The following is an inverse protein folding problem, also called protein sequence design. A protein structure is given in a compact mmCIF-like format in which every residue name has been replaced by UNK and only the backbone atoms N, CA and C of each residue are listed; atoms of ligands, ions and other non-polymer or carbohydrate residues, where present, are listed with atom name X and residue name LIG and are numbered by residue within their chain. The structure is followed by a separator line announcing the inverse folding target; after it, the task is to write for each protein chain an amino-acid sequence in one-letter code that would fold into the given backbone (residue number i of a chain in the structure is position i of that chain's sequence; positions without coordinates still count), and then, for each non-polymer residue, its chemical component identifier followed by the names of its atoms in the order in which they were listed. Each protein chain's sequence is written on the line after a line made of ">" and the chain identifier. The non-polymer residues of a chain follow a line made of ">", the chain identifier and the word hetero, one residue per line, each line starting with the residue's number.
data_IF_390498456333
#
_entry.id   IF_390498456333
#
_cell.length_a   1.000
_cell.length_b   1.000
_cell.length_c   1.000
_cell.angle_alpha   90.00
_cell.angle_beta   90.00
_cell.angle_gamma   90.00
#
_symmetry.space_group_name_H-M   'P 1'
#
loop_
_entity.id
_entity.type
_entity.pdbx_description
1 polymer ?
#
# COMPACT_ATOMS: atom_id res chain seq x y z
N UNK A 1 74.89 65.19 -26.74
CA UNK A 1 74.63 64.12 -26.39
C UNK A 1 73.08 63.47 -26.39
N UNK A 2 72.26 63.13 -26.77
CA UNK A 2 70.92 62.87 -26.23
C UNK A 2 70.41 61.38 -25.27
N UNK A 3 70.09 61.38 -24.33
CA UNK A 3 69.52 60.62 -23.68
C UNK A 3 67.91 59.70 -24.02
N UNK A 4 68.39 58.50 -24.44
CA UNK A 4 67.05 57.79 -25.15
C UNK A 4 66.77 57.04 -23.55
N UNK A 5 65.34 57.11 -23.62
CA UNK A 5 64.78 56.79 -22.60
C UNK A 5 63.73 55.36 -22.61
N UNK A 6 64.04 54.34 -22.49
CA UNK A 6 63.06 53.18 -23.28
C UNK A 6 62.10 53.32 -22.35
N UNK A 7 60.93 53.25 -22.93
CA UNK A 7 59.53 53.06 -22.41
C UNK A 7 59.36 51.65 -22.07
N UNK A 8 58.99 50.42 -21.20
CA UNK A 8 58.64 49.48 -21.24
C UNK A 8 57.11 49.71 -20.80
N UNK A 9 56.61 48.87 -22.07
CA UNK A 9 55.31 48.63 -21.67
C UNK A 9 54.92 47.33 -20.95
N UNK A 10 53.98 47.24 -20.18
CA UNK A 10 53.75 46.31 -19.56
C UNK A 10 51.90 46.39 -19.75
N UNK A 11 51.84 44.84 -20.53
CA UNK A 11 50.72 44.56 -21.13
C UNK A 11 49.92 43.67 -19.54
N UNK A 12 48.74 44.56 -19.42
CA UNK A 12 48.19 43.61 -18.18
C UNK A 12 47.51 42.71 -18.72
N UNK A 13 47.37 41.25 -18.77
CA UNK A 13 45.92 40.30 -18.99
C UNK A 13 45.31 40.58 -18.43
N UNK A 14 44.50 41.24 -18.63
CA UNK A 14 42.97 41.22 -17.89
C UNK A 14 42.25 39.38 -18.10
N UNK A 15 42.89 38.50 -16.94
CA UNK A 15 41.93 37.26 -16.76
C UNK A 15 40.20 37.52 -16.82
N UNK A 16 39.35 37.32 -17.36
CA UNK A 16 38.13 37.42 -17.73
C UNK A 16 37.21 35.90 -16.63
N UNK A 17 37.93 35.71 -15.47
CA UNK A 17 37.09 34.76 -14.68
C UNK A 17 35.03 34.61 -15.25
N UNK A 18 35.34 33.70 -16.23
CA UNK A 18 33.62 33.32 -16.39
C UNK A 18 33.14 32.71 -15.18
N UNK A 19 31.78 33.03 -14.32
CA UNK A 19 31.16 32.41 -13.49
C UNK A 19 30.46 31.16 -14.20
N UNK A 20 30.77 30.55 -13.36
CA UNK A 20 30.45 28.53 -13.80
C UNK A 20 29.26 28.58 -13.15
N UNK A 21 28.00 29.06 -13.49
CA UNK A 21 26.45 29.12 -13.30
C UNK A 21 26.71 27.57 -13.23
N UNK A 22 26.59 26.98 -11.86
CA UNK A 22 26.16 25.63 -11.48
C UNK A 22 24.23 25.73 -11.93
N UNK A 23 23.94 25.31 -12.75
CA UNK A 23 22.42 25.02 -12.85
C UNK A 23 22.32 24.04 -11.70
N UNK A 24 21.66 24.47 -10.73
CA UNK A 24 21.11 23.77 -9.73
C UNK A 24 20.38 23.33 -10.60
N UNK A 25 19.54 21.67 -11.23
CA UNK A 25 18.37 21.80 -11.63
C UNK A 25 17.83 21.28 -9.98
N UNK A 26 17.28 22.32 -9.70
CA UNK A 26 15.76 22.35 -8.94
C UNK A 26 15.16 20.49 -9.09
N UNK A 27 15.03 19.70 -8.56
CA UNK A 27 13.98 18.86 -8.53
C UNK A 27 12.95 19.16 -8.60
N UNK A 28 11.62 19.61 -9.62
CA UNK A 28 10.19 20.44 -8.79
C UNK A 28 9.93 19.32 -8.42
N UNK A 29 9.06 19.49 -7.16
CA UNK A 29 8.35 18.72 -6.68
C UNK A 29 7.09 18.00 -7.40
N UNK A 30 7.01 17.05 -7.29
CA UNK A 30 5.87 16.60 -7.86
C UNK A 30 4.77 15.75 -7.47
N UNK A 31 3.49 15.90 -7.69
CA UNK A 31 2.70 15.26 -6.84
C UNK A 31 2.25 13.62 -7.85
N UNK A 32 3.01 12.69 -7.23
CA UNK A 32 2.60 11.46 -7.61
C UNK A 32 1.03 10.91 -7.19
N UNK A 33 0.60 10.95 -8.62
CA UNK A 33 -0.70 10.06 -8.38
C UNK A 33 -0.55 8.45 -8.05
N UNK A 34 -1.20 7.75 -6.89
CA UNK A 34 -1.24 6.57 -6.31
C UNK A 34 -2.14 6.08 -6.24
N UNK A 35 -2.60 4.91 -6.60
CA UNK A 35 -3.42 3.75 -6.39
C UNK A 35 -3.05 3.37 -5.45
N UNK A 36 -3.76 2.81 -4.59
CA UNK A 36 -3.37 1.92 -3.20
C UNK A 36 -4.85 0.93 -2.54
N UNK A 37 -4.24 -0.04 -1.96
CA UNK A 37 -4.99 -1.12 -1.59
C UNK A 37 -4.55 -0.62 -0.36
N UNK A 38 -6.24 -1.04 0.59
CA UNK A 38 -6.36 -0.53 1.80
C UNK A 38 -5.24 -1.51 2.88
N UNK A 39 -4.69 -2.16 2.21
CA UNK A 39 -3.26 -3.30 3.54
C UNK A 39 -2.52 -2.31 3.54
N UNK A 40 -2.32 -1.15 2.68
CA UNK A 40 -0.65 -0.14 2.46
C UNK A 40 -1.04 1.18 3.44
N UNK A 41 -2.52 0.86 4.77
CA UNK A 41 -2.87 2.77 4.81
C UNK A 41 -1.83 2.61 5.90
N UNK A 42 -1.91 1.69 6.76
CA UNK A 42 -1.38 2.15 8.42
C UNK A 42 0.10 2.38 8.17
N UNK A 43 0.56 1.57 7.13
CA UNK A 43 2.31 1.62 6.91
C UNK A 43 2.47 3.00 6.24
N UNK A 44 1.53 3.57 5.31
CA UNK A 44 2.07 4.66 4.05
C UNK A 44 1.77 6.02 5.18
N UNK A 45 1.21 6.05 6.28
CA UNK A 45 0.59 6.92 7.10
C UNK A 45 1.69 7.25 8.02
N UNK A 46 2.71 5.82 8.00
CA UNK A 46 4.19 6.06 9.13
C UNK A 46 6.11 6.58 7.97
N UNK A 47 5.49 6.21 7.01
CA UNK A 47 6.50 5.73 6.04
C UNK A 47 6.82 6.98 4.77
N UNK A 48 5.17 7.64 4.57
CA UNK A 48 5.12 8.67 3.86
C UNK A 48 5.35 9.95 3.76
N UNK A 49 5.32 10.55 5.16
CA UNK A 49 5.42 11.71 6.06
C UNK A 49 7.09 12.31 5.84
N UNK A 50 7.62 10.59 5.90
CA UNK A 50 9.30 11.02 5.76
C UNK A 50 9.45 10.70 4.31
N UNK A 51 9.04 10.30 3.34
CA UNK A 51 9.03 10.24 1.66
C UNK A 51 9.40 11.67 1.24
N UNK A 52 8.11 12.41 1.38
CA UNK A 52 7.85 13.62 1.24
C UNK A 52 8.65 14.85 1.50
N UNK A 53 9.12 14.31 2.39
CA UNK A 53 10.51 15.51 3.24
C UNK A 53 11.75 15.42 2.58
N UNK A 54 12.01 14.44 2.26
CA UNK A 54 12.97 13.63 1.85
C UNK A 54 13.43 14.02 0.08
N UNK A 55 12.33 14.05 -0.64
CA UNK A 55 12.02 13.94 -1.73
C UNK A 55 11.53 15.24 -2.46
N UNK A 56 10.59 16.13 -1.77
CA UNK A 56 10.03 17.12 -2.24
C UNK A 56 9.03 16.82 -2.81
N UNK A 57 8.47 15.33 -3.12
CA UNK A 57 7.05 15.11 -4.01
C UNK A 57 6.39 15.03 -2.74
N UNK A 58 5.14 15.28 -3.56
CA UNK A 58 3.73 14.77 -2.98
C UNK A 58 2.92 13.66 -3.34
N UNK A 59 2.33 13.15 -2.29
CA UNK A 59 1.55 11.96 -2.88
C UNK A 59 -0.17 11.64 -3.05
N UNK A 60 -0.35 12.00 -4.10
CA UNK A 60 -2.03 12.18 -4.50
C UNK A 60 -2.81 10.68 -4.11
N UNK A 61 -2.92 9.91 -2.76
CA UNK A 61 -3.40 8.67 -3.06
C UNK A 61 -5.13 8.29 -2.61
N UNK A 62 -5.58 7.60 -3.73
CA UNK A 62 -6.56 7.19 -4.13
C UNK A 62 -6.94 5.62 -3.67
N UNK A 63 -7.86 5.26 -2.36
CA UNK A 63 -7.54 4.01 -1.75
C UNK A 63 -8.65 3.22 -2.18
N UNK A 64 -8.54 1.64 -2.61
CA UNK A 64 -10.08 1.22 -2.75
C UNK A 64 -9.00 -0.12 -2.82
N UNK A 65 -10.32 -1.71 -2.75
CA UNK A 65 -9.49 -2.49 -3.15
C UNK A 65 -9.26 -3.28 -4.44
N UNK A 66 -8.28 -4.20 -3.85
CA UNK A 66 -7.59 -5.02 -5.05
C UNK A 66 -8.75 -5.90 -6.22
N UNK A 67 -9.78 -6.04 -5.45
CA UNK A 67 -11.19 -6.91 -6.11
C UNK A 67 -12.53 -5.59 -5.84
N UNK A 68 -13.39 -6.16 -6.31
CA UNK A 68 -14.58 -6.10 -6.30
C UNK A 68 -15.04 -4.95 -7.21
N UNK A 69 -16.18 -4.77 -7.38
CA UNK A 69 -17.29 -3.80 -8.50
C UNK A 69 -17.30 -2.59 -7.80
N UNK A 70 -17.04 -2.40 -6.92
CA UNK A 70 -17.74 -0.67 -6.43
C UNK A 70 -16.92 0.32 -7.31
N UNK A 71 -17.14 1.78 -7.50
CA UNK A 71 -16.70 2.44 -8.10
C UNK A 71 -15.04 2.67 -7.59
N UNK A 72 -14.64 2.46 -5.98
CA UNK A 72 -13.58 2.79 -5.45
C UNK A 72 -12.72 1.57 -5.88
N UNK A 73 -12.87 0.24 -6.20
CA UNK A 73 -12.39 -0.70 -6.90
C UNK A 73 -11.03 -0.41 -7.39
N UNK A 74 -10.02 -0.92 -7.32
CA UNK A 74 -8.74 -0.03 -7.77
C UNK A 74 -9.27 -0.67 -9.61
N UNK A 75 -9.43 -2.04 -9.87
CA UNK A 75 -9.97 -2.29 -11.25
C UNK A 75 -10.64 -1.14 -12.14
N UNK A 76 -11.75 -0.82 -11.17
CA UNK A 76 -12.60 0.07 -11.44
C UNK A 76 -12.08 1.81 -11.98
N UNK A 77 -11.41 1.76 -10.82
CA UNK A 77 -10.68 3.17 -11.42
C UNK A 77 -9.97 3.07 -12.56
N UNK A 78 -8.95 2.28 -12.78
CA UNK A 78 -7.86 1.89 -13.87
C UNK A 78 -8.57 1.79 -14.98
N UNK A 79 -10.10 1.20 -14.87
CA UNK A 79 -10.99 1.02 -15.79
C UNK A 79 -11.56 2.41 -16.64
N UNK A 80 -11.96 3.45 -15.56
CA UNK A 80 -12.28 4.40 -15.92
C UNK A 80 -11.52 5.52 -15.91
N UNK A 81 -10.53 5.12 -15.83
CA UNK A 81 -9.38 6.10 -16.71
C UNK A 81 -8.78 7.07 -15.54
N UNK A 82 -8.95 7.22 -13.93
CA UNK A 82 -8.21 7.63 -13.37
C UNK A 82 -6.82 8.10 -13.40
N UNK A 83 -6.46 9.29 -12.99
CA UNK A 83 -4.73 9.56 -13.40
C UNK A 83 -4.05 8.84 -12.20
N UNK A 84 -3.20 7.93 -12.74
CA UNK A 84 -2.24 7.40 -11.88
C UNK A 84 -0.86 7.25 -12.48
N UNK A 85 0.31 7.23 -11.53
CA UNK A 85 1.56 7.19 -11.56
C UNK A 85 1.95 5.42 -11.21
N UNK A 86 1.41 5.26 -10.25
CA UNK A 86 1.72 3.95 -9.64
C UNK A 86 0.53 3.21 -8.92
N UNK A 87 0.47 2.29 -9.14
CA UNK A 87 0.07 1.17 -8.13
C UNK A 87 0.22 -0.20 -7.79
N UNK A 88 -0.44 -0.14 -6.20
CA UNK A 88 -0.31 -0.94 -5.15
C UNK A 88 -1.42 -1.50 -5.30
N UNK A 89 -1.39 -2.72 -5.21
CA UNK A 89 -2.41 -3.96 -5.21
C UNK A 89 -2.28 -5.32 -5.05
N UNK A 90 -2.79 -5.98 -5.07
CA UNK A 90 -2.64 -7.25 -4.94
C UNK A 90 -2.26 -7.89 -5.93
N UNK A 91 -0.64 -8.74 -5.42
CA UNK A 91 -0.07 -9.37 -6.90
C UNK A 91 -0.36 -9.65 -7.92
N UNK A 92 -1.42 -10.74 -8.21
CA UNK A 92 -2.49 -11.22 -9.09
C UNK A 92 -3.31 -10.77 -9.83
N UNK A 93 -3.99 -9.55 -9.16
CA UNK A 93 -5.04 -8.32 -9.45
C UNK A 93 -4.08 -7.86 -10.59
N UNK A 94 -3.01 -7.08 -9.87
CA UNK A 94 -1.85 -6.57 -10.88
C UNK A 94 -1.33 -7.09 -12.17
N UNK A 95 -0.97 -8.21 -11.90
CA UNK A 95 -0.89 -9.08 -13.37
C UNK A 95 -1.70 -9.07 -14.00
N UNK A 96 -2.68 -9.32 -13.56
CA UNK A 96 -4.00 -9.10 -14.82
C UNK A 96 -4.09 -7.41 -15.59
N UNK A 97 -3.84 -6.55 -14.47
CA UNK A 97 -3.83 -5.23 -15.49
C UNK A 97 -2.51 -4.84 -16.18
N UNK A 98 -1.28 -5.16 -15.90
CA UNK A 98 0.32 -5.75 -16.15
C UNK A 98 -0.58 -6.48 -17.73
N UNK A 99 -0.75 -7.65 -18.04
CA UNK A 99 -0.98 -8.45 -19.08
C UNK A 99 -2.00 -7.07 -20.39
N UNK A 100 -3.11 -6.41 -19.62
CA UNK A 100 -4.02 -5.72 -20.01
C UNK A 100 -2.88 -4.31 -20.94
N UNK A 101 -2.08 -4.12 -20.45
CA UNK A 101 -1.01 -2.93 -21.18
C UNK A 101 -1.07 -1.79 -20.28
N UNK A 102 -1.60 -2.08 -18.91
CA UNK A 102 -1.75 -0.54 -18.62
C UNK A 102 -0.83 0.09 -17.68
N UNK A 103 0.27 -1.00 -16.99
CA UNK A 103 1.68 -0.72 -16.52
C UNK A 103 3.01 -1.54 -17.60
N UNK A 104 3.71 -0.59 -17.22
CA UNK A 104 5.26 -0.62 -17.48
C UNK A 104 5.76 -2.57 -16.64
N UNK A 105 5.79 -3.57 -17.40
CA UNK A 105 5.77 -4.59 -16.98
C UNK A 105 7.46 -5.37 -16.27
N UNK A 106 8.19 -4.20 -16.49
CA UNK A 106 9.96 -4.45 -15.45
C UNK A 106 9.16 -4.02 -14.37
N UNK A 107 8.78 -2.50 -14.13
CA UNK A 107 8.62 -1.62 -12.78
C UNK A 107 7.90 -3.05 -11.40
N UNK A 108 6.93 -3.88 -12.42
CA UNK A 108 6.50 -4.31 -11.13
C UNK A 108 7.12 -5.22 -10.27
N UNK A 109 7.22 -5.19 -8.86
CA UNK A 109 7.60 -5.77 -8.06
C UNK A 109 6.82 -6.65 -6.60
N UNK A 110 7.09 -7.36 -5.96
CA UNK A 110 6.31 -7.67 -5.07
C UNK A 110 6.98 -7.10 -4.13
N UNK A 111 6.43 -6.43 -3.40
CA UNK A 111 7.01 -5.27 -2.60
C UNK A 111 6.78 -6.13 -0.61
N UNK A 112 5.11 -6.41 -0.33
CA UNK A 112 5.36 -6.50 1.04
C UNK A 112 3.93 -8.16 1.08
N UNK A 113 3.91 -8.82 2.04
CA UNK A 113 2.83 -10.11 2.20
C UNK A 113 2.22 -9.33 3.62
N UNK A 114 0.97 -9.56 3.14
CA UNK A 114 -0.03 -9.87 4.30
C UNK A 114 -1.25 -11.10 4.45
N UNK A 115 -1.27 -11.42 5.58
CA UNK A 115 -2.01 -13.06 5.99
C UNK A 115 -4.07 -12.52 6.40
N UNK A 116 -4.57 -13.19 6.72
CA UNK A 116 -5.92 -12.67 7.36
C UNK A 116 -5.68 -12.83 8.87
N UNK A 117 -6.55 -11.75 9.50
CA UNK A 117 -6.44 -12.05 11.13
C UNK A 117 -8.31 -11.50 11.26
N UNK A 118 -8.53 -12.08 12.77
CA UNK A 118 -9.55 -11.84 13.04
C UNK A 118 -9.51 -10.73 14.34
N UNK A 119 -10.14 -9.97 14.30
CA UNK A 119 -10.68 -8.71 15.50
C UNK A 119 -12.26 -8.65 15.47
N UNK A 120 -11.85 -8.49 17.14
CA UNK A 120 -13.43 -8.06 17.61
C UNK A 120 -13.41 -6.73 17.96
N UNK A 121 -15.25 -6.24 18.39
CA UNK A 121 -15.60 -4.89 18.70
C UNK A 121 -14.81 -4.84 19.92
N UNK A 122 -14.39 -3.43 20.43
CA UNK A 122 -13.48 -3.07 22.15
C UNK A 122 -14.82 -3.48 22.69
N UNK A 123 -14.56 -3.83 23.86
CA UNK A 123 -15.46 -4.69 25.08
C UNK A 123 -15.64 -5.73 24.68
N UNK A 124 -15.95 -6.71 23.47
CA UNK A 124 -16.01 -8.04 23.69
C UNK A 124 -14.73 -8.83 24.11
N UNK A 125 -15.45 -10.40 24.79
CA UNK A 125 -14.23 -11.26 25.08
C UNK A 125 -13.20 -11.35 23.41
N UNK A 126 -12.05 -11.42 24.16
CA UNK A 126 -11.05 -11.95 23.09
C UNK A 126 -11.36 -13.47 22.82
N UNK A 127 -11.95 -14.18 21.18
CA UNK A 127 -12.01 -15.38 21.40
C UNK A 127 -10.51 -16.19 21.36
N UNK A 128 -10.37 -17.69 21.63
CA UNK A 128 -9.58 -18.54 21.02
C UNK A 128 -9.96 -18.14 19.82
N UNK A 129 -8.63 -18.36 18.70
CA UNK A 129 -8.79 -19.02 17.35
C UNK A 129 -7.28 -19.77 16.86
N UNK A 130 -6.78 -20.37 17.67
CA UNK A 130 -5.77 -21.04 17.92
C UNK A 130 -5.60 -22.16 16.61
N UNK A 131 -6.96 -23.03 16.82
CA UNK A 131 -6.77 -24.04 15.83
C UNK A 131 -8.27 -23.72 15.13
N UNK A 132 -7.73 -24.75 13.77
CA UNK A 132 -9.13 -24.61 13.12
C UNK A 132 -10.80 -24.70 13.15
N UNK A 133 -10.49 -25.59 14.17
CA UNK A 133 -12.15 -25.86 15.21
C UNK A 133 -12.60 -24.59 15.80
N UNK A 134 -11.51 -24.03 16.82
CA UNK A 134 -11.38 -22.91 17.63
C UNK A 134 -12.07 -21.59 16.95
N UNK A 135 -11.39 -21.68 15.88
CA UNK A 135 -11.78 -19.98 14.56
C UNK A 135 -13.38 -20.67 14.06
N UNK A 136 -13.60 -22.23 13.88
CA UNK A 136 -14.81 -22.63 13.55
C UNK A 136 -16.18 -22.54 14.98
N UNK A 137 -15.87 -22.39 16.09
CA UNK A 137 -16.73 -22.14 16.97
C UNK A 137 -17.08 -20.79 17.08
N UNK A 138 -15.45 -19.84 17.16
CA UNK A 138 -15.89 -18.33 17.13
C UNK A 138 -16.67 -18.19 16.59
N UNK A 139 -16.33 -18.44 14.90
CA UNK A 139 -17.43 -17.51 13.81
C UNK A 139 -18.50 -18.17 13.71
N UNK A 140 -19.07 -19.57 14.70
CA UNK A 140 -20.65 -20.04 14.42
C UNK A 140 -21.00 -19.00 15.71
N UNK A 141 -20.56 -19.02 17.26
CA UNK A 141 -20.89 -18.05 18.04
C UNK A 141 -21.10 -16.84 17.77
N UNK A 142 -20.15 -16.17 16.90
CA UNK A 142 -20.76 -14.74 16.50
C UNK A 142 -22.17 -14.35 16.34
N UNK A 143 -22.73 -13.35 16.31
CA UNK A 143 -23.68 -12.88 16.35
C UNK A 143 -23.59 -11.91 15.06
N UNK A 144 -22.51 -11.34 14.28
CA UNK A 144 -22.31 -10.91 13.51
C UNK A 144 -20.74 -10.85 12.88
N UNK A 145 -20.35 -11.30 11.71
CA UNK A 145 -19.28 -11.23 10.68
C UNK A 145 -19.37 -10.45 9.66
N UNK A 146 -18.12 -9.68 9.70
CA UNK A 146 -17.73 -8.41 9.09
C UNK A 146 -16.13 -8.73 8.15
N UNK A 147 -16.57 -8.89 6.98
CA UNK A 147 -15.66 -8.81 5.95
C UNK A 147 -15.61 -7.83 4.83
N UNK A 148 -14.30 -7.43 3.70
CA UNK A 148 -14.58 -6.76 2.52
C UNK A 148 -14.84 -7.50 1.59
N UNK A 149 -15.23 -6.71 0.31
CA UNK A 149 -15.54 -7.11 -0.96
C UNK A 149 -13.53 -7.84 -1.80
N UNK A 150 -13.03 -7.12 -0.57
CA UNK A 150 -11.65 -7.13 -1.47
C UNK A 150 -10.96 -8.80 -1.16
N UNK A 151 -9.87 -9.21 -1.87
CA UNK A 151 -8.84 -9.96 -1.64
C UNK A 151 -9.47 -11.21 -0.25
N UNK A 152 -9.24 -10.35 0.79
CA UNK A 152 -9.32 -11.36 1.91
C UNK A 152 -11.21 -12.05 2.20
N UNK A 153 -12.28 -11.15 1.61
CA UNK A 153 -13.35 -11.25 1.53
C UNK A 153 -13.71 -11.81 0.32
N UNK A 154 -13.03 -12.20 -0.46
CA UNK A 154 -13.34 -13.29 -1.79
C UNK A 154 -12.85 -14.42 -1.19
N UNK A 155 -11.76 -14.40 -0.20
CA UNK A 155 -11.19 -16.09 0.00
C UNK A 155 -11.91 -16.23 1.63
N UNK A 156 -12.44 -15.54 2.38
CA UNK A 156 -13.42 -16.06 3.38
C UNK A 156 -14.71 -16.16 2.94
N UNK A 157 -15.44 -15.66 1.78
CA UNK A 157 -16.93 -16.36 1.28
C UNK A 157 -16.29 -17.86 0.48
N UNK A 158 -15.42 -17.72 -0.55
CA UNK A 158 -15.19 -18.76 -1.55
C UNK A 158 -14.34 -19.76 -1.11
N UNK A 159 -13.94 -19.57 -0.11
CA UNK A 159 -12.88 -20.99 0.62
C UNK A 159 -13.10 -21.49 1.98
N UNK A 160 -12.85 -20.28 2.78
CA UNK A 160 -12.70 -20.48 4.40
C UNK A 160 -14.15 -20.85 4.48
N UNK A 161 -14.78 -20.34 4.51
CA UNK A 161 -16.37 -20.98 5.56
C UNK A 161 -16.73 -22.35 4.72
N UNK A 162 -16.20 -22.62 2.88
CA UNK A 162 -16.41 -23.87 3.01
C UNK A 162 -15.43 -24.70 3.44
N UNK A 163 -14.03 -24.43 3.55
CA UNK A 163 -13.40 -25.21 4.21
C UNK A 163 -13.94 -25.76 5.80
N UNK A 164 -14.49 -24.66 6.59
CA UNK A 164 -14.66 -25.01 7.37
C UNK A 164 -16.11 -25.37 7.70
N UNK A 165 -16.94 -25.55 7.05
CA UNK A 165 -18.43 -26.14 6.97
C UNK A 165 -19.35 -25.39 7.42
N UNK A 166 -19.05 -24.22 7.24
CA UNK A 166 -20.18 -22.85 7.72
C UNK A 166 -20.94 -22.02 6.97
N UNK A 167 -20.55 -22.50 5.69
CA UNK A 167 -20.87 -21.65 4.52
C UNK A 167 -22.34 -20.90 4.88
N UNK A 168 -23.09 -22.44 4.77
CA UNK A 168 -25.01 -21.75 5.19
C UNK A 168 -25.27 -21.06 6.07
N UNK A 169 -24.36 -21.01 7.85
CA UNK A 169 -24.98 -20.62 8.69
C UNK A 169 -24.37 -19.01 8.68
N UNK A 170 -23.34 -18.86 7.82
CA UNK A 170 -22.51 -17.61 7.75
C UNK A 170 -23.30 -16.56 6.84
N UNK A 171 -23.99 -17.25 5.77
CA UNK A 171 -25.02 -16.34 5.54
C UNK A 171 -26.00 -15.01 6.04
N UNK A 172 -26.32 -15.75 7.04
CA UNK A 172 -27.50 -14.73 8.10
C UNK A 172 -26.94 -13.85 8.84
N UNK A 173 -25.79 -14.15 8.92
CA UNK A 173 -24.68 -13.18 9.82
C UNK A 173 -23.94 -12.22 9.44
N UNK A 174 -23.41 -12.25 8.05
CA UNK A 174 -22.44 -11.63 7.14
C UNK A 174 -22.88 -10.54 7.04
N UNK A 175 -21.80 -9.39 6.89
CA UNK A 175 -21.89 -8.32 7.00
C UNK A 175 -21.03 -7.77 6.04
N UNK A 176 -20.94 -7.61 4.61
CA UNK A 176 -20.21 -6.99 3.59
C UNK A 176 -20.12 -5.58 3.48
N UNK A 177 -18.35 -5.69 3.97
CA UNK A 177 -17.64 -3.88 3.79
C UNK A 177 -17.75 -3.75 2.50
N UNK A 178 -18.26 -2.42 1.65
CA UNK A 178 -18.09 -2.45 0.30
C UNK A 178 -16.76 -1.18 0.13
N UNK A 179 -16.47 -0.77 -1.06
CA UNK A 179 -15.25 -0.27 -1.47
C UNK A 179 -14.60 0.00 -0.62
N UNK A 180 -13.69 1.97 -0.25
CA UNK A 180 -12.80 2.07 0.10
C UNK A 180 -12.85 1.54 1.87
N UNK A 181 -13.91 1.10 2.62
CA UNK A 181 -13.64 1.35 3.93
C UNK A 181 -13.66 -0.01 4.19
N UNK A 182 -12.76 0.03 5.21
CA UNK A 182 -12.41 -1.17 6.33
C UNK A 182 -13.30 -1.83 7.18
N UNK A 183 -13.14 -2.83 7.78
CA UNK A 183 -13.67 -3.87 8.37
C UNK A 183 -13.53 -3.34 10.09
N UNK A 184 -12.64 -2.76 10.02
CA UNK A 184 -12.15 -2.33 11.29
C UNK A 184 -13.23 -0.72 11.84
N UNK A 185 -13.75 0.05 11.03
CA UNK A 185 -14.67 1.29 10.80
C UNK A 185 -15.91 0.46 11.22
N UNK A 186 -16.19 -0.75 10.66
CA UNK A 186 -17.82 -1.18 10.98
C UNK A 186 -17.47 -2.07 12.38
N UNK A 187 -16.75 -2.41 12.59
CA UNK A 187 -16.97 -2.89 14.42
C UNK A 187 -16.43 -1.68 15.20
N UNK A 188 -15.88 -0.73 14.51
CA UNK A 188 -15.90 0.46 15.63
C UNK A 188 -17.01 0.99 15.79
N UNK A 189 -17.91 1.33 14.90
CA UNK A 189 -19.89 1.27 14.82
C UNK A 189 -20.66 0.57 15.39
N UNK A 190 -20.20 -0.57 15.74
CA UNK A 190 -20.51 -1.77 16.10
C UNK A 190 -21.60 -2.12 15.01
N UNK A 191 -21.58 -2.30 14.38
CA UNK A 191 -22.41 -2.92 12.86
C UNK A 191 -22.41 -4.26 12.76
N UNK A 192 -20.87 -4.68 13.08
CA UNK A 192 -20.34 -6.42 13.42
C UNK A 192 -20.06 -6.27 14.80
N UNK A 193 -19.88 -7.92 15.48
CA UNK A 193 -19.35 -8.36 16.45
C UNK A 193 -17.83 -8.38 16.40
N UNK A 194 -17.59 -9.47 15.43
CA UNK A 194 -16.49 -9.95 14.21
C UNK A 194 -16.13 -9.19 13.17
N UNK A 195 -14.75 -9.35 13.06
CA UNK A 195 -14.41 -9.24 11.56
C UNK A 195 -13.05 -9.99 11.11
N UNK A 196 -12.86 -10.23 9.89
CA UNK A 196 -11.90 -10.61 9.18
C UNK A 196 -11.34 -9.84 8.45
N UNK A 197 -10.46 -9.66 8.15
CA UNK A 197 -9.25 -8.83 6.78
C UNK A 197 -8.16 -8.71 6.63
N UNK A 198 -7.15 -8.31 6.16
CA UNK A 198 -5.85 -8.07 6.16
C UNK A 198 -5.20 -8.15 7.40
N UNK A 199 -4.76 -8.62 8.32
CA UNK A 199 -3.37 -8.31 9.34
C UNK A 199 -3.25 -6.77 9.30
N UNK A 200 -3.16 -6.27 8.17
CA UNK A 200 -2.34 -4.88 8.40
C UNK A 200 -3.38 -3.67 8.13
N UNK A 201 -4.52 -4.05 7.83
CA UNK A 201 -5.75 -3.12 7.91
C UNK A 201 -6.69 -2.85 9.50
N UNK A 202 -6.25 -4.45 9.77
CA UNK A 202 -7.30 -4.38 11.18
C UNK A 202 -6.50 -3.80 12.26
N UNK A 203 -5.10 -3.86 12.09
CA UNK A 203 -3.94 -3.17 13.12
C UNK A 203 -4.08 -1.57 12.88
N UNK A 204 -4.68 -1.23 12.06
CA UNK A 204 -4.72 0.39 11.35
C UNK A 204 -5.66 0.62 12.88
N UNK A 205 -6.45 0.08 13.29
CA UNK A 205 -7.67 0.63 14.33
C UNK A 205 -7.35 0.63 15.73
N UNK A 206 -7.27 1.27 16.22
CA UNK A 206 -7.06 1.71 18.24
C UNK A 206 -8.47 1.00 18.87
N UNK A 207 -10.05 1.39 17.99
CA UNK A 207 -11.09 1.17 18.35
C UNK A 207 -11.82 -0.23 18.37
N UNK A 208 -10.61 -0.85 18.19
CA UNK A 208 -11.08 -2.57 17.91
C UNK A 208 -10.45 -3.13 18.70
N UNK A 209 -10.67 -4.81 19.09
CA UNK A 209 -9.42 -5.14 19.62
C UNK A 209 -8.57 -6.78 18.69
N UNK A 210 -7.56 -6.15 18.09
CA UNK A 210 -7.52 -8.06 16.80
C UNK A 210 -6.50 -9.00 17.53
N UNK A 211 -7.21 -9.63 17.31
CA UNK A 211 -6.98 -11.15 17.72
C UNK A 211 -6.22 -11.96 17.86
N UNK A 212 -5.82 -12.22 16.64
CA UNK A 212 -4.82 -12.77 15.98
C UNK A 212 -4.75 -12.74 14.53
N UNK A 213 -3.93 -13.88 14.03
CA UNK A 213 -3.73 -14.28 12.35
C UNK A 213 -4.95 -15.75 12.59
N UNK A 214 -5.26 -15.87 11.11
CA UNK A 214 -5.72 -16.84 10.90
C UNK A 214 -4.60 -18.27 11.48
N UNK A 215 -5.23 -19.97 12.18
CA UNK A 215 -4.75 -20.86 11.83
C UNK A 215 -4.08 -21.36 10.70
N UNK A 216 -2.91 -21.62 10.98
CA UNK A 216 -1.61 -21.71 9.42
C UNK A 216 -2.34 -22.85 8.72
N UNK A 217 -2.79 -23.83 9.12
CA UNK A 217 -3.74 -24.73 8.17
C UNK A 217 -4.90 -23.97 7.18
N UNK A 218 -5.29 -22.77 7.39
CA UNK A 218 -6.68 -22.44 6.82
C UNK A 218 -5.92 -20.68 6.40
N UNK A 219 -4.87 -20.46 6.75
CA UNK A 219 -4.00 -18.99 6.58
C UNK A 219 -4.20 -18.65 5.38
N UNK A 220 -4.06 -17.32 4.37
CA UNK A 220 -4.13 -17.20 3.63
C UNK A 220 -3.31 -15.79 3.41
N UNK A 221 -2.09 -16.25 2.42
CA UNK A 221 -1.29 -14.63 2.84
C UNK A 221 -1.00 -13.92 1.23
N UNK A 222 -1.73 -13.09 1.27
CA UNK A 222 -1.49 -11.93 -0.33
C UNK A 222 -0.23 -11.69 -0.65
N UNK A 223 0.35 -11.33 -1.58
CA UNK A 223 1.27 -10.49 -1.77
C UNK A 223 0.18 -9.73 -2.20
N UNK A 224 1.16 -8.24 -1.85
CA UNK A 224 1.24 -6.53 -2.33
C UNK A 224 2.26 -5.88 -3.35
N UNK A 225 1.78 -6.14 -4.67
CA UNK A 225 3.01 -5.65 -5.48
C UNK A 225 2.77 -4.47 -5.72
N UNK A 226 3.50 -4.17 -6.85
CA UNK A 226 3.48 -2.56 -7.01
C UNK A 226 3.85 -2.17 -8.62
N UNK A 227 3.58 -1.19 -9.20
CA UNK A 227 3.66 -1.19 -10.98
C UNK A 227 3.57 0.07 -11.22
N UNK A 228 4.42 0.89 -12.03
CA UNK A 228 4.47 1.64 -12.34
C UNK A 228 3.67 1.96 -13.68
N UNK A 229 2.66 2.89 -13.81
CA UNK A 229 1.74 3.07 -14.99
C UNK A 229 2.45 3.30 -16.43
N UNK A 230 1.99 3.08 -17.15
CA UNK A 230 2.58 2.72 -18.69
C UNK A 230 2.27 4.43 -19.15
N UNK A 231 1.12 5.50 -18.88
CA UNK A 231 1.14 6.19 -18.76
C UNK A 231 1.36 7.57 -17.97
N UNK A 232 2.21 6.97 -17.16
CA UNK A 232 2.55 8.18 -15.87
C UNK A 232 3.32 9.16 -16.03
N UNK A 233 2.95 10.63 -15.65
CA UNK A 233 3.47 11.61 -16.19
C UNK A 233 4.71 11.93 -14.71
N UNK A 234 4.64 11.06 -13.85
CA UNK A 234 6.19 11.46 -12.73
C UNK A 234 6.53 10.37 -12.61
N UNK A 235 6.89 9.52 -13.55
CA UNK A 235 7.40 8.30 -13.92
C UNK A 235 8.74 8.02 -12.82
N UNK A 236 9.73 9.25 -13.16
CA UNK A 236 10.39 8.64 -12.20
C UNK A 236 10.70 9.03 -10.48
N UNK A 237 9.83 9.89 -10.31
CA UNK A 237 9.11 10.00 -8.92
C UNK A 237 8.69 8.90 -8.50
N UNK A 238 7.76 7.91 -9.15
CA UNK A 238 6.72 6.86 -8.73
C UNK A 238 7.77 5.54 -8.82
N UNK A 239 8.84 5.87 -9.78
CA UNK A 239 10.23 4.48 -9.83
C UNK A 239 10.73 4.97 -8.25
N UNK A 240 11.11 6.13 -7.89
CA UNK A 240 11.97 6.52 -6.66
C UNK A 240 11.15 6.01 -5.61
N UNK A 241 9.54 6.55 -5.65
CA UNK A 241 8.83 5.94 -4.24
C UNK A 241 8.90 4.35 -4.07
N UNK A 242 8.98 3.54 -5.07
CA UNK A 242 9.17 2.03 -5.12
C UNK A 242 10.63 2.07 -4.33
N UNK A 243 11.90 2.77 -4.95
CA UNK A 243 12.98 2.54 -4.51
C UNK A 243 12.72 2.40 -2.33
N UNK A 244 12.12 3.67 -2.43
CA UNK A 244 12.49 4.34 -0.65
C UNK A 244 11.52 3.23 -0.28
N UNK A 245 10.20 2.80 -0.59
CA UNK A 245 9.66 1.65 0.23
C UNK A 245 10.55 0.07 0.40
N UNK A 246 11.02 -0.19 -0.64
CA UNK A 246 12.11 -1.29 -0.55
C UNK A 246 13.09 -0.97 0.10
N UNK A 247 13.92 0.26 0.99
CA UNK A 247 14.63 0.44 1.82
C UNK A 247 14.69 -0.16 3.47
N UNK A 248 15.52 -0.98 3.41
CA UNK A 248 15.98 -1.31 5.16
C UNK A 248 15.39 -0.90 6.04
N UNK A 249 15.23 0.75 6.14
CA UNK A 249 14.56 1.65 6.63
C UNK A 249 12.99 1.79 6.93
N UNK A 250 12.62 1.70 6.35
CA UNK A 250 11.25 1.11 5.49
C UNK A 250 10.61 0.05 5.82
N UNK A 251 11.16 -0.95 5.94
CA UNK A 251 11.10 -2.20 6.25
C UNK A 251 10.34 -2.64 7.53
N UNK A 252 11.77 -2.29 8.32
CA UNK A 252 11.12 -2.17 9.64
C UNK A 252 9.83 -1.67 10.36
N UNK A 253 9.56 -0.02 9.59
CA UNK A 253 7.99 0.36 9.89
C UNK A 253 6.62 -0.38 9.20
N UNK A 254 6.95 -1.38 8.01
CA UNK A 254 5.80 -2.02 7.73
C UNK A 254 6.00 -3.28 8.13
N UNK A 255 6.68 -3.82 8.95
CA UNK A 255 6.63 -5.01 9.88
C UNK A 255 5.78 -4.52 11.15
N UNK A 256 6.01 -3.50 11.62
CA UNK A 256 5.44 -2.80 12.88
C UNK A 256 3.72 -2.94 12.43
N UNK A 257 3.40 -2.56 11.26
CA UNK A 257 1.96 -2.85 10.68
C UNK A 257 1.31 -4.03 10.29
N UNK A 258 2.02 -4.71 10.85
CA UNK A 258 1.47 -6.38 10.22
C UNK A 258 1.62 -6.75 9.12
N UNK A 259 2.24 -6.16 8.30
CA UNK A 259 3.41 -6.57 6.75
C UNK A 259 4.48 -7.20 7.10
N UNK A 260 4.74 -7.75 5.79
CA UNK A 260 5.94 -8.88 5.94
C UNK A 260 6.63 -8.07 4.62
N UNK A 261 7.55 -7.56 4.85
CA UNK A 261 8.63 -6.95 3.22
C UNK A 261 8.96 -8.32 2.51
N UNK A 262 9.50 -8.66 1.66
CA UNK A 262 9.58 -9.10 0.53
C UNK A 262 10.35 -8.90 -0.05
N UNK A 263 11.99 -9.47 0.52
CA UNK A 263 13.31 -9.28 -0.23
C UNK A 263 13.62 -9.18 -1.50
N UNK A 264 14.39 -8.54 -2.82
CA UNK A 264 14.84 -8.82 -3.54
C UNK A 264 15.56 -9.69 -3.57
N UNK A 265 14.72 -10.91 -4.78
CA UNK A 265 15.94 -11.78 -5.14
C UNK A 265 16.88 -11.28 -5.47
#
# INVERSE_FOLDING_TARGET
>A
MPFQSTMRRFAVRSLCAIPLIAATSGAWAADIHVLATGALHAAFEKVIPAYEQQSGNHLVIAWGPSYGSSPDALPMRIKNGEPMDVCFMIGAALTEQVKQGRFIPESRVDLVASGVGVAVRKGLPKPDIQTVEDLRQTLLAAKSVAFSEGASGTYITGTLFERLGIAEQMKAKSVLIRGKELVGSALERGEADLGLQQISELRAFSGIQYVGPLPAEVQKTSVIAVAVAKDAKERKAAEGLITYLRSPEVAAKLIQTGLAPISAK
#
